data_IF_761148622998
#
_entry.id   IF_761148622998
#
_cell.length_a   1.000
_cell.length_b   1.000
_cell.length_c   1.000
_cell.angle_alpha   90.00
_cell.angle_beta   90.00
_cell.angle_gamma   90.00
#
_symmetry.space_group_name_H-M   'P 1'
#
loop_
_entity.id
_entity.type
_entity.pdbx_description
1 polymer ?
#
# COMPACT_ATOMS: atom_id res chain seq x y z
N UNK A 1 9.09 16.33 -6.78
CA UNK A 1 9.87 16.00 -5.68
C UNK A 1 9.83 14.88 -4.68
N UNK A 2 10.50 14.76 -4.09
CA UNK A 2 10.71 13.47 -2.76
C UNK A 2 9.45 13.96 -2.17
N UNK A 3 8.82 13.14 -1.51
CA UNK A 3 7.55 12.95 -0.72
C UNK A 3 8.31 13.75 0.89
N UNK A 4 7.65 14.11 1.36
CA UNK A 4 7.83 14.50 2.81
C UNK A 4 7.94 13.06 3.71
N UNK A 5 6.80 12.05 3.67
CA UNK A 5 6.58 11.21 4.09
C UNK A 5 7.85 9.94 4.11
N UNK A 6 9.04 9.88 3.30
CA UNK A 6 9.61 9.02 2.41
C UNK A 6 10.30 8.34 3.65
N UNK A 7 11.17 9.27 4.35
CA UNK A 7 11.95 8.79 5.30
C UNK A 7 11.00 8.04 6.50
N UNK A 8 10.04 8.67 6.55
CA UNK A 8 8.80 7.84 8.06
C UNK A 8 8.82 6.11 7.52
N UNK A 9 8.30 6.10 6.34
CA UNK A 9 7.87 5.42 5.87
C UNK A 9 9.40 4.38 5.73
N UNK A 10 10.41 4.28 5.05
CA UNK A 10 11.57 3.54 5.13
C UNK A 10 11.75 3.16 6.71
N UNK A 11 11.86 3.95 7.54
CA UNK A 11 11.95 3.81 9.02
C UNK A 11 10.64 2.68 9.39
N UNK A 12 9.37 2.89 9.52
CA UNK A 12 7.93 1.96 9.58
C UNK A 12 9.14 0.34 8.98
N UNK A 13 9.12 0.56 7.25
CA UNK A 13 9.38 -0.89 7.24
C UNK A 13 10.42 -1.56 7.69
N UNK A 14 11.67 -0.56 8.60
CA UNK A 14 12.68 -1.14 9.26
C UNK A 14 12.41 -1.95 10.35
N UNK A 15 11.50 -0.97 11.37
CA UNK A 15 11.05 -1.56 11.98
C UNK A 15 10.11 -2.89 12.43
N UNK A 16 9.39 -2.65 10.99
CA UNK A 16 8.45 -4.26 10.82
C UNK A 16 9.47 -5.04 10.73
N UNK A 17 10.24 -5.15 9.49
CA UNK A 17 11.16 -6.19 9.57
C UNK A 17 12.18 -6.76 10.83
N UNK A 18 12.40 -5.83 11.50
CA UNK A 18 13.22 -6.17 12.67
C UNK A 18 12.63 -6.94 14.06
N UNK A 19 11.24 -5.87 13.73
CA UNK A 19 10.51 -6.97 14.99
C UNK A 19 10.31 -8.48 14.23
N UNK A 20 9.68 -8.71 13.60
CA UNK A 20 9.65 -10.10 12.75
C UNK A 20 11.10 -10.94 12.94
N UNK A 21 11.93 -10.75 12.40
CA UNK A 21 13.25 -10.96 12.50
C UNK A 21 13.27 -11.63 13.83
N UNK A 22 13.14 -11.29 15.24
CA UNK A 22 13.27 -11.37 16.31
C UNK A 22 12.18 -12.59 16.64
N UNK A 23 11.18 -12.93 15.88
CA UNK A 23 10.63 -13.59 16.28
C UNK A 23 10.97 -15.17 15.75
N UNK A 24 11.44 -14.90 14.64
CA UNK A 24 12.55 -16.15 13.82
C UNK A 24 13.43 -16.59 14.51
N UNK A 25 14.26 -15.81 14.96
CA UNK A 25 15.09 -16.48 16.31
C UNK A 25 15.34 -16.66 17.66
N UNK A 26 13.73 -16.49 17.66
CA UNK A 26 13.10 -17.44 19.23
C UNK A 26 12.72 -18.82 18.68
N UNK A 27 11.82 -18.94 17.53
CA UNK A 27 11.52 -19.96 16.91
C UNK A 27 13.10 -20.93 16.86
N UNK A 28 13.89 -20.24 16.20
CA UNK A 28 14.94 -20.33 16.38
C UNK A 28 15.48 -21.66 18.03
N UNK A 29 15.35 -20.70 18.94
CA UNK A 29 16.28 -20.95 19.82
C UNK A 29 15.54 -22.01 21.43
N UNK A 30 14.17 -21.69 20.89
CA UNK A 30 13.15 -22.51 21.79
C UNK A 30 12.25 -23.33 21.15
N UNK A 31 11.92 -23.95 19.93
CA UNK A 31 11.46 -24.94 19.32
C UNK A 31 12.42 -26.39 19.09
N UNK A 32 11.78 -27.12 20.09
CA UNK A 32 12.01 -28.94 19.95
C UNK A 32 11.70 -29.58 19.23
N UNK A 33 11.90 -30.68 18.49
CA UNK A 33 11.57 -31.63 17.45
C UNK A 33 9.86 -32.11 18.13
N UNK A 34 9.53 -32.38 19.49
CA UNK A 34 8.03 -32.62 19.85
C UNK A 34 7.48 -31.51 20.33
N UNK A 35 8.31 -30.13 20.01
CA UNK A 35 7.64 -29.10 20.59
C UNK A 35 6.51 -28.60 20.26
N UNK A 36 5.45 -27.77 21.13
CA UNK A 36 3.94 -27.30 20.53
C UNK A 36 4.47 -25.94 19.56
N UNK A 37 4.91 -25.49 18.56
CA UNK A 37 4.90 -24.98 17.61
C UNK A 37 4.03 -23.80 18.01
N UNK A 38 2.71 -23.97 18.51
CA UNK A 38 1.63 -23.01 18.33
C UNK A 38 2.27 -22.01 19.76
N UNK A 39 2.44 -22.74 21.39
CA UNK A 39 3.40 -21.87 22.21
C UNK A 39 3.96 -21.32 22.08
N UNK A 40 5.40 -21.83 21.44
CA UNK A 40 6.25 -21.27 20.98
C UNK A 40 6.39 -20.12 20.18
N UNK A 41 5.45 -19.72 19.46
CA UNK A 41 5.09 -18.67 18.39
C UNK A 41 4.40 -17.69 19.16
N UNK A 42 3.56 -18.41 20.08
CA UNK A 42 2.85 -17.74 20.46
C UNK A 42 3.20 -16.95 21.70
N UNK A 43 4.13 -17.36 22.31
CA UNK A 43 5.34 -17.21 24.06
C UNK A 43 6.48 -15.69 22.88
N UNK A 44 6.34 -15.80 21.78
CA UNK A 44 7.69 -15.12 20.87
C UNK A 44 6.78 -14.02 20.49
N UNK A 45 5.44 -14.09 20.47
CA UNK A 45 4.35 -13.09 20.26
C UNK A 45 4.50 -11.88 21.41
N UNK A 46 3.98 -12.80 22.70
CA UNK A 46 3.97 -12.43 24.24
C UNK A 46 5.27 -11.57 24.36
N UNK A 47 6.34 -12.42 24.24
CA UNK A 47 8.16 -12.04 24.84
C UNK A 47 8.34 -10.51 23.85
N UNK A 48 8.50 -10.83 22.43
CA UNK A 48 8.67 -9.37 21.96
C UNK A 48 7.44 -8.15 22.12
N UNK A 49 6.43 -8.85 22.61
CA UNK A 49 5.24 -8.08 22.10
C UNK A 49 4.98 -7.02 20.67
N UNK A 50 4.81 -8.26 19.65
CA UNK A 50 5.31 -7.70 18.44
C UNK A 50 3.79 -7.27 18.25
N UNK A 51 2.51 -7.47 18.64
CA UNK A 51 1.21 -6.65 18.44
C UNK A 51 1.36 -5.11 18.87
N UNK A 52 2.42 -5.11 20.14
CA UNK A 52 2.51 -3.50 20.45
C UNK A 52 3.40 -2.67 19.50
N UNK A 53 4.52 -3.49 19.32
CA UNK A 53 5.60 -2.83 18.09
C UNK A 53 5.14 -2.20 17.12
N UNK A 54 4.20 -3.16 16.85
CA UNK A 54 3.39 -2.78 15.23
C UNK A 54 2.55 -1.61 15.57
N UNK A 55 1.31 -1.77 16.33
CA UNK A 55 0.48 -0.61 17.04
C UNK A 55 1.74 0.49 17.11
N UNK A 56 2.42 0.28 18.03
CA UNK A 56 3.52 1.58 17.75
C UNK A 56 4.25 2.41 16.88
N UNK A 57 4.48 1.29 15.93
CA UNK A 57 5.15 1.72 14.93
C UNK A 57 4.45 2.06 13.73
N UNK A 58 3.11 1.86 13.77
CA UNK A 58 2.08 2.36 12.80
C UNK A 58 1.97 4.06 13.30
N UNK A 59 1.53 4.39 14.95
CA UNK A 59 1.34 5.30 15.33
C UNK A 59 2.27 6.29 15.39
N UNK A 60 3.62 6.04 15.41
CA UNK A 60 5.15 7.02 15.58
C UNK A 60 5.01 7.34 14.43
N UNK A 61 4.59 6.42 13.10
CA UNK A 61 4.57 7.01 11.45
C UNK A 61 3.37 7.96 11.18
N UNK A 62 1.96 7.85 11.59
CA UNK A 62 1.19 9.00 12.00
C UNK A 62 1.56 10.43 12.71
N UNK A 63 2.04 10.04 13.77
CA UNK A 63 2.91 10.81 14.22
C UNK A 63 4.01 11.77 14.25
N UNK A 64 5.32 11.31 13.15
CA UNK A 64 6.20 11.93 12.81
C UNK A 64 5.84 12.48 11.18
N UNK A 65 4.62 12.03 11.03
CA UNK A 65 3.97 12.59 9.88
C UNK A 65 3.01 13.52 10.00
N UNK A 66 2.27 13.78 10.72
CA UNK A 66 1.49 14.88 10.94
C UNK A 66 2.83 16.25 12.01
N UNK A 67 3.81 15.79 12.49
CA UNK A 67 4.93 16.87 12.50
C UNK A 67 5.61 17.15 11.68
N UNK A 68 5.95 16.51 10.55
CA UNK A 68 6.62 16.68 9.29
C UNK A 68 5.23 17.70 8.58
N UNK A 69 4.39 17.74 8.42
CA UNK A 69 3.39 19.04 8.25
C UNK A 69 3.35 19.95 8.60
N UNK A 70 3.19 19.90 10.15
CA UNK A 70 2.98 20.82 11.18
C UNK A 70 4.16 21.61 11.44
N UNK A 71 5.63 20.87 11.42
CA UNK A 71 6.48 21.76 11.07
C UNK A 71 7.46 21.99 12.62
N UNK A 72 6.90 21.32 13.41
CA UNK A 72 6.85 21.10 14.59
C UNK A 72 6.45 20.02 15.93
N UNK A 73 7.23 19.16 16.85
CA UNK A 73 6.46 18.39 17.28
C UNK A 73 5.58 18.00 18.22
N UNK A 74 4.33 17.20 17.89
CA UNK A 74 3.10 18.03 18.61
C UNK A 74 2.77 17.05 19.70
N UNK A 75 1.90 16.88 21.00
CA UNK A 75 1.37 15.96 21.70
C UNK A 75 0.55 15.16 20.72
N UNK A 76 0.94 13.45 20.88
CA UNK A 76 -0.48 13.18 19.85
C UNK A 76 -1.59 12.57 21.00
N UNK A 77 -2.67 13.39 20.37
CA UNK A 77 -3.76 13.20 21.35
C UNK A 77 -4.28 11.33 21.18
N UNK A 78 -4.59 10.49 22.38
CA UNK A 78 -5.23 9.20 21.71
C UNK A 78 -6.52 9.75 21.16
N UNK A 79 -7.37 10.14 21.25
CA UNK A 79 -8.68 10.35 20.55
C UNK A 79 -8.68 10.45 19.17
N UNK A 80 -8.06 11.31 18.11
CA UNK A 80 -7.11 10.71 17.18
C UNK A 80 -6.43 9.35 16.71
N UNK A 81 -6.44 8.61 17.93
CA UNK A 81 -5.71 7.50 17.32
C UNK A 81 -7.40 6.51 17.07
N UNK A 82 -8.18 7.15 18.13
CA UNK A 82 -9.88 6.00 18.46
C UNK A 82 -10.63 6.21 18.07
N UNK A 83 -10.81 7.53 17.02
CA UNK A 83 -12.22 7.24 16.22
C UNK A 83 -11.88 6.64 14.91
N UNK A 84 -13.38 6.90 14.17
CA UNK A 84 -13.47 6.06 13.16
C UNK A 84 -12.55 6.90 12.01
N UNK A 85 -11.17 6.14 11.27
CA UNK A 85 -10.19 6.54 10.70
C UNK A 85 -11.01 7.05 9.11
N UNK A 86 -11.91 6.56 8.54
CA UNK A 86 -12.50 6.62 7.45
C UNK A 86 -13.62 6.28 7.36
N UNK A 87 -14.61 6.66 6.20
CA UNK A 87 -15.58 5.89 5.80
C UNK A 87 -16.14 4.16 5.79
N UNK A 88 -15.36 3.48 6.32
CA UNK A 88 -15.85 2.10 6.71
C UNK A 88 -15.26 2.07 8.20
N UNK A 89 -16.31 3.50 8.95
CA UNK A 89 -16.42 3.44 10.64
C UNK A 89 -15.52 2.87 11.37
N UNK A 90 -14.25 1.99 10.97
CA UNK A 90 -13.62 1.49 11.63
C UNK A 90 -12.32 2.12 12.14
N UNK A 91 -12.12 2.00 13.58
CA UNK A 91 -10.73 3.03 14.33
C UNK A 91 -9.43 1.90 13.80
N UNK A 92 -8.47 2.32 13.93
CA UNK A 92 -7.31 2.06 13.76
C UNK A 92 -6.85 0.91 14.70
N UNK A 93 -7.11 1.10 15.34
CA UNK A 93 -7.01 -0.35 16.46
C UNK A 93 -7.69 -1.59 15.86
N UNK A 94 -8.78 -1.16 15.32
CA UNK A 94 -9.75 -2.33 15.03
C UNK A 94 -9.19 -3.19 13.91
N UNK A 95 -8.76 -2.32 13.22
CA UNK A 95 -7.95 -2.72 11.70
C UNK A 95 -6.47 -3.72 11.88
N UNK A 96 -5.28 -2.89 12.68
CA UNK A 96 -4.80 -3.26 13.36
C UNK A 96 -4.57 -4.20 14.39
N UNK A 97 -5.92 -4.53 14.97
CA UNK A 97 -5.61 -5.79 15.94
C UNK A 97 -6.46 -6.99 14.89
N UNK A 98 -6.49 -6.95 13.97
CA UNK A 98 -7.39 -7.76 12.95
C UNK A 98 -6.14 -8.31 12.63
N UNK A 99 -5.34 -7.55 11.63
CA UNK A 99 -3.61 -8.31 11.41
C UNK A 99 -2.91 -8.74 12.39
N UNK A 100 -3.22 -8.08 13.57
CA UNK A 100 -1.82 -9.20 14.55
C UNK A 100 -2.50 -10.46 15.06
N UNK A 101 -3.82 -10.58 15.44
CA UNK A 101 -4.54 -11.77 15.36
C UNK A 101 -4.50 -12.66 14.41
N UNK A 102 -4.35 -12.36 13.66
CA UNK A 102 -4.43 -12.94 11.98
C UNK A 102 -2.73 -13.74 11.60
N UNK A 103 -1.66 -12.12 11.42
CA UNK A 103 -0.34 -12.73 11.75
C UNK A 103 0.48 -14.09 12.33
N UNK A 104 -0.29 -13.95 13.92
CA UNK A 104 0.25 -14.75 14.80
C UNK A 104 -0.32 -16.07 14.73
N UNK A 105 -2.19 -16.47 14.47
CA UNK A 105 -2.15 -17.89 14.13
C UNK A 105 -0.91 -18.64 12.73
N UNK A 106 0.11 -17.54 12.40
CA UNK A 106 -0.01 -18.69 11.03
C UNK A 106 1.53 -18.88 10.85
N UNK A 107 2.70 -18.10 11.45
CA UNK A 107 4.05 -18.49 11.74
C UNK A 107 3.43 -20.10 12.47
N UNK A 108 2.78 -20.16 13.38
CA UNK A 108 2.44 -20.97 13.75
C UNK A 108 1.75 -22.32 13.17
N UNK A 109 1.29 -21.94 11.84
CA UNK A 109 0.87 -22.97 10.55
C UNK A 109 2.31 -23.89 10.06
N UNK A 110 2.98 -22.70 9.81
CA UNK A 110 4.16 -22.67 9.37
C UNK A 110 5.05 -23.98 9.51
N UNK A 111 5.59 -23.59 10.98
CA UNK A 111 6.41 -24.13 11.41
C UNK A 111 5.77 -25.71 12.45
N UNK A 112 4.29 -25.78 11.86
CA UNK A 112 3.84 -27.23 12.33
C UNK A 112 4.12 -28.12 10.45
N UNK A 113 3.77 -26.93 10.04
CA UNK A 113 3.91 -28.29 7.98
C UNK A 113 5.38 -28.70 8.01
N UNK A 114 6.04 -27.90 8.50
CA UNK A 114 7.86 -28.16 8.35
C UNK A 114 8.25 -28.87 9.05
N UNK A 115 8.09 -29.11 10.35
CA UNK A 115 7.81 -30.60 11.29
C UNK A 115 7.15 -32.05 10.41
N UNK A 116 5.85 -31.76 9.98
CA UNK A 116 5.25 -32.81 9.49
C UNK A 116 6.08 -33.42 8.04
N UNK A 117 7.16 -32.66 7.77
CA UNK A 117 7.85 -33.39 5.99
C UNK A 117 9.33 -33.34 6.79
N UNK A 118 9.48 -34.27 8.33
CA UNK A 118 10.50 -34.80 8.77
C UNK A 118 11.70 -33.89 9.07
N UNK A 119 11.60 -32.86 9.10
CA UNK A 119 12.72 -31.82 9.37
C UNK A 119 13.26 -31.63 10.82
N UNK A 120 13.82 -32.18 11.14
CA UNK A 120 14.50 -31.17 13.04
C UNK A 120 14.20 -30.08 12.87
N UNK A 121 13.54 -29.60 14.14
CA UNK A 121 12.90 -28.30 14.67
C UNK A 121 13.94 -26.98 14.44
N UNK A 122 15.18 -27.46 14.81
CA UNK A 122 15.77 -26.29 14.81
C UNK A 122 16.22 -26.00 13.05
N UNK A 123 16.04 -26.99 12.39
CA UNK A 123 16.23 -27.23 10.98
C UNK A 123 14.91 -26.33 10.31
N UNK A 124 13.78 -26.14 10.79
CA UNK A 124 12.39 -25.95 10.24
C UNK A 124 12.67 -24.17 10.70
N UNK A 125 13.32 -23.95 12.10
CA UNK A 125 13.82 -22.50 12.65
C UNK A 125 14.63 -21.46 11.58
N UNK A 126 15.79 -22.33 11.85
CA UNK A 126 16.67 -21.60 10.68
C UNK A 126 16.49 -21.22 9.31
N UNK A 127 15.63 -22.29 8.66
CA UNK A 127 14.56 -21.56 7.59
C UNK A 127 13.86 -20.84 7.73
N UNK A 128 13.01 -20.31 8.79
CA UNK A 128 11.91 -19.54 9.33
C UNK A 128 13.25 -17.89 9.32
N UNK A 129 14.09 -18.57 9.74
CA UNK A 129 15.02 -16.82 9.98
C UNK A 129 15.83 -16.65 8.68
N UNK A 130 16.35 -17.61 7.80
CA UNK A 130 17.31 -17.25 6.61
C UNK A 130 16.67 -16.79 5.88
N UNK A 131 14.80 -16.99 5.24
CA UNK A 131 13.83 -16.61 4.74
C UNK A 131 13.59 -15.42 4.71
N UNK A 132 14.09 -14.97 6.49
CA UNK A 132 13.93 -13.16 6.71
C UNK A 132 15.36 -11.74 6.11
N UNK A 133 16.14 -12.91 6.00
CA UNK A 133 17.52 -12.36 5.93
C UNK A 133 17.53 -12.05 4.24
N UNK A 134 16.56 -13.05 3.59
CA UNK A 134 16.83 -13.56 1.58
C UNK A 134 15.92 -12.93 1.32
N UNK A 135 14.58 -12.41 1.74
CA UNK A 135 13.69 -12.29 1.19
C UNK A 135 12.37 -13.04 1.21
N UNK A 136 12.30 -14.52 1.65
CA UNK A 136 11.65 -15.76 2.06
C UNK A 136 10.84 -16.30 3.39
N UNK A 137 10.57 -14.99 3.73
CA UNK A 137 9.91 -15.20 5.24
C UNK A 137 8.58 -14.34 5.98
N UNK A 138 7.47 -14.86 6.55
CA UNK A 138 6.41 -15.47 6.69
C UNK A 138 5.20 -14.97 7.23
N UNK A 139 5.04 -13.50 6.92
CA UNK A 139 3.52 -13.35 7.02
C UNK A 139 2.22 -14.00 6.11
N UNK A 140 1.05 -13.82 6.60
CA UNK A 140 0.09 -14.36 5.62
C UNK A 140 -1.48 -13.87 6.26
N UNK A 141 -2.81 -13.72 5.77
CA UNK A 141 -2.89 -13.78 4.15
C UNK A 141 -3.16 -12.45 3.81
N UNK A 142 -3.42 -11.95 2.22
CA UNK A 142 -4.71 -12.28 1.92
C UNK A 142 -5.04 -13.13 0.81
N UNK A 143 -6.47 -13.53 0.89
CA UNK A 143 -6.54 -14.29 -0.19
C UNK A 143 -5.38 -13.83 -1.24
N UNK A 144 -4.94 -14.82 -2.02
CA UNK A 144 -3.85 -15.18 -3.00
C UNK A 144 -4.65 -14.35 -3.92
N UNK A 145 -4.40 -13.61 -4.67
CA UNK A 145 -5.24 -12.99 -5.94
C UNK A 145 -5.91 -14.03 -6.88
N UNK A 146 -7.23 -14.33 -6.73
CA UNK A 146 -8.27 -15.79 -6.98
C UNK A 146 -7.25 -16.18 -8.48
N UNK A 147 -6.75 -15.20 -9.03
CA UNK A 147 -5.98 -16.43 -10.68
C UNK A 147 -4.81 -16.87 -10.40
N UNK A 148 -3.95 -16.51 -9.58
CA UNK A 148 -2.80 -16.96 -8.31
C UNK A 148 -3.36 -18.53 -7.67
N UNK A 149 -4.53 -17.70 -6.72
CA UNK A 149 -4.70 -19.17 -6.14
C UNK A 149 -5.51 -20.73 -6.91
N UNK A 150 -6.24 -20.17 -7.81
CA UNK A 150 -6.87 -21.14 -8.78
C UNK A 150 -5.16 -22.06 -9.97
N UNK A 151 -4.22 -21.23 -9.86
CA UNK A 151 -3.24 -21.93 -10.27
C UNK A 151 -2.72 -22.92 -9.17
N UNK A 152 -2.42 -22.22 -7.78
CA UNK A 152 -1.92 -23.57 -6.55
C UNK A 152 -2.89 -24.37 -6.64
N UNK A 153 -4.25 -24.16 -6.39
CA UNK A 153 -5.43 -25.10 -6.55
C UNK A 153 -5.11 -26.31 -7.47
N UNK A 154 -4.93 -25.72 -9.05
CA UNK A 154 -4.72 -26.66 -9.54
C UNK A 154 -3.40 -27.58 -9.86
N UNK A 155 -2.52 -26.51 -9.80
CA UNK A 155 -1.34 -27.45 -9.62
C UNK A 155 -1.37 -28.68 -8.46
N UNK A 156 -2.06 -28.48 -7.37
CA UNK A 156 -2.11 -29.79 -5.95
C UNK A 156 -3.34 -30.48 -6.62
N UNK A 157 -3.81 -30.75 -8.21
CA UNK A 157 -4.27 -31.92 -8.57
C UNK A 157 -3.81 -33.25 -8.26
N UNK A 158 -3.82 -34.47 -7.81
CA UNK A 158 -3.28 -35.72 -7.64
C UNK A 158 -2.95 -36.12 -9.34
N UNK A 159 -4.14 -36.24 -10.05
CA UNK A 159 -4.28 -36.85 -11.14
C UNK A 159 -4.40 -35.15 -12.14
N UNK A 160 -2.93 -35.18 -13.27
CA UNK A 160 -2.95 -33.98 -14.19
C UNK A 160 -2.68 -34.94 -15.42
N UNK A 161 -3.62 -34.82 -16.58
CA UNK A 161 -3.18 -35.45 -17.92
C UNK A 161 -2.37 -34.10 -18.71
N UNK A 162 -2.00 -34.38 -20.08
CA UNK A 162 -1.05 -33.97 -20.85
C UNK A 162 -1.58 -32.62 -21.26
N UNK A 163 -3.15 -32.85 -21.43
CA UNK A 163 -3.99 -31.65 -21.22
C UNK A 163 -3.86 -30.23 -20.45
N UNK A 164 -3.83 -31.07 -19.33
CA UNK A 164 -3.95 -30.38 -18.00
C UNK A 164 -2.78 -29.24 -18.14
N UNK A 165 -1.71 -30.39 -18.16
CA UNK A 165 -0.08 -29.36 -18.43
C UNK A 165 -0.09 -28.49 -19.50
N UNK A 166 -0.76 -28.12 -20.57
CA UNK A 166 -1.07 -27.33 -21.55
C UNK A 166 -1.71 -26.07 -20.63
N UNK A 167 -2.66 -26.35 -20.22
CA UNK A 167 -3.43 -25.06 -19.80
C UNK A 167 -3.38 -24.58 -18.47
N UNK A 168 -2.19 -25.34 -17.53
CA UNK A 168 -1.26 -24.68 -16.85
C UNK A 168 -0.37 -23.72 -17.40
N UNK A 169 0.45 -24.46 -18.10
CA UNK A 169 1.56 -23.61 -18.91
C UNK A 169 0.72 -22.16 -19.48
N UNK A 170 -0.11 -22.66 -20.30
CA UNK A 170 -1.26 -21.03 -20.69
C UNK A 170 -1.34 -19.65 -19.49
N UNK A 171 -2.01 -20.44 -18.05
CA UNK A 171 -2.11 -19.67 -17.01
C UNK A 171 -1.02 -19.55 -16.23
N UNK A 172 0.16 -20.09 -16.53
CA UNK A 172 1.17 -19.07 -15.40
C UNK A 172 1.73 -18.91 -16.58
N UNK A 173 1.81 -18.15 -17.95
CA UNK A 173 1.92 -17.66 -18.70
C UNK A 173 0.89 -16.46 -18.43
N UNK A 174 0.03 -16.04 -18.18
CA UNK A 174 -0.94 -15.02 -18.05
C UNK A 174 -0.30 -14.56 -16.96
N UNK A 175 -0.58 -15.16 -15.66
CA UNK A 175 -0.03 -14.84 -14.40
C UNK A 175 1.21 -14.27 -14.48
N UNK A 176 2.22 -14.42 -15.26
CA UNK A 176 3.67 -13.90 -15.38
C UNK A 176 3.42 -12.26 -15.71
N UNK A 177 2.67 -12.23 -16.87
CA UNK A 177 2.21 -10.73 -17.06
C UNK A 177 1.87 -10.01 -16.24
N UNK A 178 0.86 -10.42 -15.69
CA UNK A 178 0.47 -9.88 -14.74
C UNK A 178 1.06 -9.40 -13.28
N UNK A 179 2.08 -10.20 -13.02
CA UNK A 179 2.75 -10.29 -11.85
C UNK A 179 3.80 -9.30 -12.01
N UNK A 180 4.32 -9.27 -13.68
CA UNK A 180 5.45 -8.00 -13.95
C UNK A 180 4.72 -6.49 -14.02
N UNK A 181 3.73 -5.96 -13.57
CA UNK A 181 2.98 -5.18 -13.89
C UNK A 181 3.13 -4.24 -12.40
N UNK A 182 3.00 -5.52 -11.03
CA UNK A 182 3.06 -5.00 -9.80
C UNK A 182 5.00 -4.52 -9.68
N UNK A 183 4.79 -3.56 -9.71
CA UNK A 183 6.34 -2.56 -8.86
C UNK A 183 6.64 -1.73 -10.50
N UNK A 184 6.00 -2.28 -11.56
CA UNK A 184 6.10 -0.96 -12.56
C UNK A 184 6.08 0.35 -12.35
N UNK A 185 7.05 0.72 -13.24
CA UNK A 185 6.85 2.41 -13.05
C UNK A 185 7.18 3.32 -11.26
N UNK A 186 7.92 2.81 -10.34
CA UNK A 186 8.14 3.10 -8.78
C UNK A 186 7.42 2.97 -8.09
N UNK A 187 6.35 1.93 -7.95
CA UNK A 187 5.28 1.42 -7.18
C UNK A 187 6.69 0.43 -5.69
N UNK A 188 5.86 0.66 -4.72
CA UNK A 188 7.09 0.35 -3.58
C UNK A 188 6.93 -1.04 -3.36
N UNK A 189 7.01 -1.98 -4.03
CA UNK A 189 6.20 -3.57 -4.00
C UNK A 189 6.72 -4.35 -4.73
N UNK A 190 8.33 -3.99 -5.10
CA UNK A 190 9.01 -5.10 -5.65
C UNK A 190 8.84 -6.83 -4.71
N UNK A 191 9.07 -6.56 -3.72
CA UNK A 191 9.20 -7.99 -2.91
C UNK A 191 8.01 -8.76 -2.98
N UNK A 192 6.57 -8.27 -3.53
CA UNK A 192 5.80 -8.81 -3.73
C UNK A 192 5.89 -9.09 -4.92
N UNK A 193 6.26 -8.44 -5.94
CA UNK A 193 6.63 -8.78 -7.54
C UNK A 193 7.60 -10.23 -7.49
N UNK A 194 8.68 -10.47 -6.91
CA UNK A 194 9.21 -11.11 -6.65
C UNK A 194 8.98 -12.39 -6.12
N UNK A 195 8.20 -12.41 -4.92
CA UNK A 195 7.50 -13.56 -4.27
C UNK A 195 6.62 -14.41 -5.30
N UNK A 196 6.01 -13.36 -5.96
CA UNK A 196 4.53 -13.94 -6.95
C UNK A 196 4.96 -14.75 -8.36
N UNK A 197 6.24 -14.58 -8.41
CA UNK A 197 6.91 -14.54 -9.69
C UNK A 197 8.01 -15.82 -9.30
N UNK A 198 8.65 -16.33 -7.97
CA UNK A 198 8.56 -17.51 -7.54
C UNK A 198 7.94 -18.24 -7.46
N UNK A 199 6.81 -17.98 -7.14
CA UNK A 199 5.40 -18.75 -7.13
C UNK A 199 5.08 -19.66 -8.15
N UNK A 200 5.31 -18.80 -9.33
CA UNK A 200 4.67 -18.75 -10.61
C UNK A 200 5.97 -19.72 -11.36
N UNK A 201 6.96 -19.82 -10.94
CA UNK A 201 8.20 -21.02 -11.10
C UNK A 201 7.98 -22.32 -10.61
N UNK A 202 8.01 -21.92 -8.85
CA UNK A 202 7.43 -23.26 -8.61
C UNK A 202 6.64 -23.48 -8.94
N UNK A 203 5.27 -23.60 -9.31
CA UNK A 203 4.44 -23.86 -10.05
C UNK A 203 4.95 -24.49 -11.45
N UNK A 204 5.24 -23.85 -12.24
CA UNK A 204 6.41 -24.71 -13.52
C UNK A 204 6.84 -26.07 -13.14
N UNK A 205 7.74 -25.96 -12.45
CA UNK A 205 8.55 -26.40 -12.07
C UNK A 205 8.23 -27.64 -11.70
N UNK A 206 6.85 -27.97 -11.00
CA UNK A 206 6.07 -29.25 -10.44
C UNK A 206 6.53 -29.61 -9.43
N UNK A 207 7.84 -28.89 -8.74
CA UNK A 207 8.11 -29.44 -7.50
C UNK A 207 7.17 -29.01 -5.95
N UNK A 208 6.31 -29.82 -5.72
CA UNK A 208 5.58 -30.11 -4.32
C UNK A 208 6.34 -29.03 -3.37
N UNK A 209 7.16 -29.00 -2.78
CA UNK A 209 8.41 -28.94 -1.75
C UNK A 209 8.70 -27.54 -2.19
N UNK A 210 8.59 -27.25 -3.44
CA UNK A 210 9.09 -25.40 -3.60
C UNK A 210 7.99 -24.73 -3.91
N UNK A 211 6.40 -25.49 -4.41
CA UNK A 211 5.56 -24.87 -4.47
C UNK A 211 5.00 -24.26 -3.14
N UNK A 212 4.62 -25.84 -1.94
CA UNK A 212 4.72 -24.85 -0.94
C UNK A 212 5.46 -24.02 -0.16
N UNK A 213 7.09 -24.23 -0.74
CA UNK A 213 7.48 -22.89 0.19
C UNK A 213 6.94 -21.47 -0.71
N UNK A 214 6.88 -20.87 -1.95
CA UNK A 214 6.82 -19.76 -2.42
C UNK A 214 5.19 -19.60 -2.22
N UNK A 215 4.15 -20.77 -2.46
CA UNK A 215 3.14 -20.40 -2.00
C UNK A 215 2.56 -19.47 -0.40
N UNK A 216 4.09 -19.91 0.44
CA UNK A 216 4.07 -19.65 1.62
C UNK A 216 4.88 -17.83 1.39
N UNK A 217 6.04 -18.08 0.93
CA UNK A 217 6.56 -16.62 0.61
C UNK A 217 5.72 -15.54 -0.20
N UNK A 218 4.64 -15.87 -0.97
CA UNK A 218 3.91 -15.01 -1.53
C UNK A 218 2.68 -14.40 -0.83
N UNK A 219 2.46 -15.00 0.41
CA UNK A 219 1.20 -14.81 1.38
C UNK A 219 1.51 -13.55 2.22
N UNK A 220 3.12 -13.88 2.54
CA UNK A 220 4.33 -12.85 3.22
C UNK A 220 4.43 -11.54 2.53
N UNK A 221 4.94 -10.96 1.48
CA UNK A 221 4.77 -10.22 1.00
C UNK A 221 3.57 -9.05 0.80
N UNK A 222 2.54 -10.10 0.79
CA UNK A 222 1.18 -9.83 0.63
C UNK A 222 0.42 -9.12 1.95
N UNK A 223 0.95 -9.26 2.69
CA UNK A 223 0.70 -8.99 4.06
C UNK A 223 1.52 -7.52 4.47
N UNK A 224 3.00 -7.57 4.05
CA UNK A 224 3.51 -6.95 4.00
C UNK A 224 3.30 -5.43 3.44
N UNK A 225 2.92 -5.85 2.62
CA UNK A 225 2.01 -4.89 1.56
C UNK A 225 0.91 -4.08 2.27
N UNK A 226 -0.35 -5.13 2.85
CA UNK A 226 -0.85 -4.35 3.46
C UNK A 226 -0.39 -3.51 4.53
N UNK A 227 0.28 -3.97 5.52
CA UNK A 227 0.83 -3.32 6.35
C UNK A 227 1.13 -2.18 6.19
N UNK A 228 2.38 -1.48 5.30
CA UNK A 228 2.93 -0.68 4.91
C UNK A 228 1.94 0.07 4.11
N UNK A 229 0.99 -0.25 3.13
CA UNK A 229 0.07 0.17 2.79
C UNK A 229 -1.21 1.30 3.25
N UNK A 230 -1.16 0.57 4.72
CA UNK A 230 -2.21 1.19 5.82
C UNK A 230 -0.97 2.47 6.53
N UNK A 231 -0.16 2.11 6.30
CA UNK A 231 1.13 3.10 7.18
C UNK A 231 1.27 4.15 6.18
N UNK A 232 1.58 3.81 4.86
CA UNK A 232 1.47 4.84 3.69
C UNK A 232 0.18 5.50 3.83
N UNK A 233 -0.87 5.05 3.40
CA UNK A 233 -2.20 6.19 3.70
C UNK A 233 -2.07 7.05 5.14
N UNK A 234 -2.20 5.93 6.05
CA UNK A 234 -2.65 7.26 7.03
C UNK A 234 -1.22 8.26 7.21
N UNK A 235 -0.05 7.53 7.36
CA UNK A 235 1.16 9.18 7.11
C UNK A 235 0.27 10.29 6.34
N UNK A 236 0.53 9.57 4.80
CA UNK A 236 -0.10 10.25 3.78
C UNK A 236 -0.73 11.35 4.57
N UNK A 237 -2.55 11.30 4.85
CA UNK A 237 -3.29 11.94 5.58
C UNK A 237 -2.81 12.77 7.17
N UNK A 238 -2.29 12.03 7.93
CA UNK A 238 -1.87 12.80 9.09
C UNK A 238 -0.94 13.62 8.56
N UNK A 239 0.13 13.76 7.85
CA UNK A 239 0.95 14.56 6.82
C UNK A 239 0.33 16.22 6.08
N UNK A 240 -1.07 15.43 5.71
CA UNK A 240 -1.68 16.93 5.29
C UNK A 240 -2.69 17.60 6.06
N UNK A 241 -3.45 16.61 7.65
CA UNK A 241 -4.08 17.63 8.54
C UNK A 241 -2.78 18.07 9.52
N UNK A 242 -1.70 18.15 9.32
CA UNK A 242 -0.56 18.75 10.08
C UNK A 242 -0.29 19.84 9.07
N UNK A 243 -0.37 20.00 8.16
CA UNK A 243 0.41 20.96 6.65
C UNK A 243 -0.78 21.89 6.99
N UNK A 244 -2.24 21.78 6.94
CA UNK A 244 -3.69 22.55 6.98
C UNK A 244 -3.36 23.26 8.01
N UNK A 245 -3.09 22.41 9.46
CA UNK A 245 -3.16 22.96 10.33
C UNK A 245 -2.45 24.06 10.74
N UNK A 246 -1.18 24.12 10.04
CA UNK A 246 0.10 25.01 10.09
C UNK A 246 -0.01 26.23 9.16
N UNK A 247 -0.87 26.21 7.88
CA UNK A 247 -0.52 27.16 7.11
C UNK A 247 -2.04 27.53 6.72
N UNK A 248 -3.06 27.23 7.27
CA UNK A 248 -4.40 27.29 6.68
C UNK A 248 -4.60 29.05 7.23
N UNK A 249 -4.54 29.52 8.52
CA UNK A 249 -4.09 30.59 8.86
C UNK A 249 -2.62 31.65 8.68
N UNK A 250 -1.86 31.19 7.80
CA UNK A 250 -0.77 31.84 7.75
C UNK A 250 -0.98 32.96 6.19
N UNK A 251 -1.14 33.95 7.15
CA UNK A 251 -1.39 35.03 5.95
C UNK A 251 -0.42 35.81 4.95
N UNK A 252 1.29 34.62 5.18
CA UNK A 252 1.79 34.93 3.61
C UNK A 252 1.80 33.81 3.09
N UNK A 253 1.09 32.65 2.99
CA UNK A 253 0.56 32.14 2.51
C UNK A 253 -0.74 32.47 1.37
N UNK A 254 -1.14 32.00 0.07
CA UNK A 254 -2.09 32.24 -0.37
C UNK A 254 -2.91 31.46 -0.66
N UNK A 255 -2.26 29.99 -1.46
CA UNK A 255 -2.42 28.97 -2.15
C UNK A 255 -1.74 27.63 -1.55
N UNK A 256 -2.15 26.52 -2.63
CA UNK A 256 -1.10 25.16 -2.08
C UNK A 256 -1.18 25.03 -3.66
N UNK A 257 -0.48 24.14 -3.69
CA UNK A 257 0.12 23.34 -5.20
C UNK A 257 0.07 21.97 -4.83
N UNK A 258 -0.76 21.45 -5.97
CA UNK A 258 -0.38 20.18 -5.92
C UNK A 258 0.88 19.30 -6.76
N UNK A 259 1.61 18.80 -5.53
CA UNK A 259 3.11 18.95 -6.13
C UNK A 259 3.27 17.04 -6.58
N UNK A 260 3.42 16.44 -7.48
CA UNK A 260 3.67 15.30 -7.72
C UNK A 260 4.84 14.41 -7.25
N UNK A 261 4.72 13.39 -6.19
CA UNK A 261 6.39 12.61 -6.00
C UNK A 261 7.15 12.32 -6.76
N UNK A 262 8.14 12.19 -6.67
CA UNK A 262 9.37 11.45 -7.62
C UNK A 262 8.77 9.83 -7.34
N UNK A 263 7.68 9.59 -6.63
CA UNK A 263 7.51 8.35 -6.74
C UNK A 263 5.82 8.17 -7.02
N UNK A 264 5.37 8.67 -7.88
CA UNK A 264 4.52 9.21 -8.54
C UNK A 264 4.45 7.51 -9.74
N UNK A 265 3.52 7.00 -10.12
CA UNK A 265 3.67 5.82 -10.89
C UNK A 265 2.99 5.81 -12.10
N UNK A 266 1.66 5.97 -11.62
CA UNK A 266 0.65 5.90 -13.29
C UNK A 266 0.23 7.12 -13.37
N UNK A 267 -0.37 7.20 -14.40
CA UNK A 267 -0.94 8.48 -15.42
C UNK A 267 -2.57 8.34 -14.59
N UNK A 268 -2.92 8.86 -13.59
CA UNK A 268 -4.03 8.94 -12.77
C UNK A 268 -4.66 10.61 -12.50
N UNK A 269 -5.04 10.55 -11.42
CA UNK A 269 -5.86 11.97 -10.46
C UNK A 269 -4.95 12.95 -9.99
N UNK A 270 -4.06 12.23 -9.66
CA UNK A 270 -2.87 13.02 -9.55
C UNK A 270 -2.39 14.19 -10.57
N UNK A 271 -2.26 13.44 -11.93
CA UNK A 271 -1.78 14.42 -12.80
C UNK A 271 -2.55 15.59 -13.15
N UNK A 272 -3.77 15.31 -13.28
CA UNK A 272 -4.74 16.60 -13.72
C UNK A 272 -4.79 17.19 -11.86
N UNK A 273 -5.01 16.98 -10.90
CA UNK A 273 -4.36 18.08 -9.73
C UNK A 273 -3.40 18.35 -10.09
N UNK A 274 -2.01 18.13 -10.73
CA UNK A 274 -0.74 18.55 -10.83
C UNK A 274 -0.37 19.65 -11.86
N UNK A 275 -1.65 19.75 -12.75
CA UNK A 275 -1.57 20.44 -14.37
C UNK A 275 -2.78 20.97 -15.01
N UNK A 276 -4.08 20.64 -14.03
CA UNK A 276 -4.97 21.29 -14.93
C UNK A 276 -5.49 22.27 -13.71
N UNK A 277 -5.62 23.81 -14.62
CA UNK A 277 -6.42 24.98 -14.13
C UNK A 277 -7.46 25.25 -13.25
N UNK A 278 -7.79 24.47 -12.50
CA UNK A 278 -9.18 24.16 -11.37
C UNK A 278 -9.46 25.41 -11.15
N UNK A 279 -9.10 26.09 -10.71
CA UNK A 279 -9.29 27.71 -10.09
C UNK A 279 -9.10 28.46 -10.58
N UNK A 280 -8.57 28.52 -11.61
CA UNK A 280 -8.18 30.05 -12.66
C UNK A 280 -6.72 30.50 -11.96
N UNK A 281 -5.96 30.07 -10.51
CA UNK A 281 -5.26 30.53 -9.92
C UNK A 281 -4.03 30.03 -10.84
N UNK A 282 -4.04 29.23 -11.95
CA UNK A 282 -2.75 28.29 -12.42
C UNK A 282 -2.59 26.70 -12.39
N UNK A 283 -1.82 26.12 -13.60
CA UNK A 283 -1.42 24.16 -13.23
C UNK A 283 -1.59 24.06 -11.50
N UNK A 284 -2.35 23.55 -11.61
CA UNK A 284 -2.25 22.33 -9.70
C UNK A 284 -2.18 23.38 -8.53
N UNK A 285 -2.76 24.55 -8.85
CA UNK A 285 -3.00 25.61 -7.56
C UNK A 285 -4.30 25.75 -6.85
N UNK A 286 -4.63 25.31 -5.91
CA UNK A 286 -6.07 25.18 -5.28
C UNK A 286 -6.17 25.83 -4.14
N UNK A 287 -7.29 27.06 -4.05
CA UNK A 287 -7.18 27.86 -2.46
C UNK A 287 -7.38 27.06 -1.76
N UNK A 288 -6.64 27.47 -0.26
CA UNK A 288 -6.88 26.59 0.84
C UNK A 288 -7.77 25.73 1.31
N UNK A 289 -8.62 26.10 1.46
CA UNK A 289 -10.25 25.39 1.82
C UNK A 289 -10.68 24.55 0.46
N UNK A 290 -10.14 24.78 -0.61
CA UNK A 290 -10.40 23.66 -1.90
C UNK A 290 -9.23 23.28 -1.93
N UNK A 291 -8.58 22.35 -1.54
CA UNK A 291 -7.62 20.88 -1.92
C UNK A 291 -8.08 19.99 -1.90
N UNK A 292 -7.41 18.64 -2.97
CA UNK A 292 -8.60 17.46 -2.60
C UNK A 292 -7.63 16.36 -1.13
N UNK A 293 -8.73 15.76 -0.26
CA UNK A 293 -8.42 15.43 0.22
C UNK A 293 -7.27 14.24 0.60
N UNK A 294 -5.67 14.37 1.09
CA UNK A 294 -5.58 13.20 0.90
C UNK A 294 -5.16 12.14 1.74
N UNK A 295 -5.13 10.54 1.19
CA UNK A 295 -4.78 10.46 0.08
C UNK A 295 -5.31 10.02 -0.85
N UNK A 296 -5.51 10.42 -2.64
CA UNK A 296 -6.49 10.85 -3.33
C UNK A 296 -6.38 9.77 -3.93
N UNK A 297 -5.74 8.65 -3.78
CA UNK A 297 -5.21 6.85 -4.46
C UNK A 297 -4.59 6.21 -3.27
N UNK A 298 -4.56 4.76 -3.80
CA UNK A 298 -3.78 3.95 -2.96
C UNK A 298 -2.34 4.35 -3.22
N UNK A 299 -1.52 4.46 -1.79
CA UNK A 299 -0.17 4.35 -2.38
C UNK A 299 -0.01 5.94 -2.60
N UNK A 300 -0.24 6.71 -2.66
CA UNK A 300 -0.14 8.21 -3.16
C UNK A 300 0.69 8.77 -2.01
N UNK A 301 1.36 9.48 -2.82
CA UNK A 301 2.89 10.40 -1.86
C UNK A 301 3.00 11.71 -2.49
N UNK A 302 2.19 12.30 -2.97
CA UNK A 302 1.91 13.16 -3.71
C UNK A 302 1.57 14.11 -2.45
N UNK A 303 1.60 15.10 -2.65
CA UNK A 303 1.85 16.69 -1.79
C UNK A 303 1.27 17.63 -1.99
N UNK A 304 0.63 18.13 -0.81
CA UNK A 304 0.93 20.17 -1.10
C UNK A 304 2.48 20.86 -0.79
N UNK A 305 2.35 22.10 -1.47
CA UNK A 305 3.14 22.90 -1.59
C UNK A 305 2.23 24.16 -1.34
N UNK A 306 3.85 24.76 -0.62
CA UNK A 306 3.00 26.39 -0.44
C UNK A 306 3.27 27.66 -1.86
N UNK A 307 2.33 28.32 -1.84
CA UNK A 307 2.42 29.54 -2.82
C UNK A 307 2.02 30.58 -2.40
N UNK A 308 2.73 31.51 -1.85
CA UNK A 308 3.43 32.83 -1.33
C UNK A 308 2.48 33.67 -2.32
N UNK A 309 2.12 34.80 -1.52
CA UNK A 309 1.23 36.06 -1.67
C UNK A 309 1.77 36.46 -2.82
N UNK A 310 3.45 36.72 -2.52
CA UNK A 310 4.04 37.08 -3.51
C UNK A 310 4.27 36.03 -5.18
N UNK A 311 3.79 35.33 -5.44
CA UNK A 311 3.76 34.36 -6.49
C UNK A 311 2.37 34.71 -6.76
N UNK A 312 1.54 34.88 -6.11
CA UNK A 312 0.10 34.61 -7.00
C UNK A 312 -0.90 35.99 -6.80
N UNK A 313 -1.50 35.98 -8.10
CA UNK A 313 -2.45 36.94 -7.76
C UNK A 313 -4.15 35.95 -8.11
N UNK A 314 -4.66 36.37 -6.47
CA UNK A 314 -5.61 35.87 -6.14
C UNK A 314 -6.71 36.07 -6.84
N UNK A 315 -7.13 37.56 -7.09
CA UNK A 315 -8.01 38.13 -7.76
C UNK A 315 -8.35 37.04 -9.18
N UNK A 316 -7.70 36.25 -9.84
CA UNK A 316 -7.49 35.43 -10.48
C UNK A 316 -8.42 34.13 -10.12
N UNK A 317 -8.49 34.02 -8.69
CA UNK A 317 -9.77 32.72 -8.28
C UNK A 317 -10.62 32.89 -9.17
N UNK A 318 -11.67 31.88 -9.40
CA UNK A 318 -12.76 31.46 -10.01
C UNK A 318 -12.90 29.84 -10.18
N UNK A 319 -14.18 29.22 -9.81
CA UNK A 319 -14.48 27.90 -9.91
C UNK A 319 -14.11 28.12 -11.41
N UNK A 320 -13.34 27.25 -11.65
CA UNK A 320 -12.90 26.71 -13.40
C UNK A 320 -12.98 24.97 -13.05
N UNK A 321 -13.34 24.57 -12.12
CA UNK A 321 -13.18 22.70 -12.59
C UNK A 321 -13.31 22.42 -13.68
N UNK A 322 -14.75 22.64 -14.02
CA UNK A 322 -15.24 22.28 -14.93
C UNK A 322 -14.27 22.44 -16.63
N UNK A 323 -14.23 23.86 -16.29
CA UNK A 323 -13.46 24.04 -18.25
C UNK A 323 -12.08 23.80 -17.87
N UNK A 324 -11.28 24.00 -16.48
CA UNK A 324 -10.25 23.65 -16.55
C UNK A 324 -9.88 22.12 -16.80
N UNK A 325 -10.39 21.37 -16.18
CA UNK A 325 -10.66 19.98 -16.61
C UNK A 325 -10.73 19.53 -17.87
N UNK A 326 -11.90 20.06 -18.48
CA UNK A 326 -12.13 20.00 -20.02
C UNK A 326 -10.45 20.39 -20.88
N UNK A 327 -10.44 22.00 -21.01
CA UNK A 327 -8.37 22.11 -21.23
C UNK A 327 -8.03 21.15 -20.55
N UNK A 328 -7.56 20.72 -19.68
CA UNK A 328 -6.96 19.54 -19.38
C UNK A 328 -6.81 18.27 -20.24
N UNK A 329 -8.16 17.61 -20.56
CA UNK A 329 -8.46 16.38 -20.96
C UNK A 329 -8.30 16.60 -22.70
N UNK A 330 -8.37 17.97 -23.05
CA UNK A 330 -7.99 18.42 -24.85
C UNK A 330 -6.84 17.79 -24.75
N UNK A 331 -5.92 18.62 -24.32
CA UNK A 331 -4.37 18.41 -24.45
C UNK A 331 -3.97 16.59 -24.48
N UNK A 332 -4.59 15.72 -23.51
CA UNK A 332 -4.16 14.78 -23.69
C UNK A 332 -4.60 13.87 -24.53
N UNK A 333 -3.71 12.54 -24.72
CA UNK A 333 -3.78 11.48 -25.97
C UNK A 333 -5.03 11.01 -25.53
N UNK A 334 -5.69 10.18 -26.33
CA UNK A 334 -6.88 8.80 -26.35
C UNK A 334 -6.62 8.40 -24.71
N UNK A 335 -5.58 7.44 -24.98
CA UNK A 335 -4.93 6.42 -23.79
C UNK A 335 -4.88 6.99 -22.53
N UNK A 336 -4.21 8.19 -22.18
CA UNK A 336 -4.37 8.90 -21.09
C UNK A 336 -5.79 9.38 -20.60
N UNK A 337 -7.13 9.89 -21.40
CA UNK A 337 -8.53 10.45 -21.03
C UNK A 337 -8.85 8.79 -20.28
N UNK A 338 -8.41 7.62 -20.86
CA UNK A 338 -9.06 6.49 -20.93
C UNK A 338 -8.74 5.97 -19.50
N UNK A 339 -7.45 6.40 -19.48
CA UNK A 339 -6.74 5.99 -17.76
C UNK A 339 -7.86 6.62 -16.82
N UNK A 340 -7.90 8.16 -17.32
CA UNK A 340 -8.59 8.91 -16.20
C UNK A 340 -9.96 8.67 -15.94
N UNK A 341 -10.41 8.25 -16.75
CA UNK A 341 -12.30 8.46 -16.99
C UNK A 341 -13.06 7.02 -17.62
N UNK A 342 -12.04 5.97 -17.62
CA UNK A 342 -12.49 4.84 -17.99
C UNK A 342 -12.48 5.01 -19.72
N UNK A 343 -12.65 3.75 -20.41
CA UNK A 343 -12.91 4.06 -21.91
C UNK A 343 -14.46 4.36 -22.21
N UNK A 344 -15.43 3.90 -21.58
CA UNK A 344 -16.60 4.73 -22.34
C UNK A 344 -17.04 6.26 -21.74
N UNK A 345 -16.13 6.64 -20.83
CA UNK A 345 -15.78 7.86 -20.06
C UNK A 345 -15.47 8.84 -21.19
N UNK A 346 -14.24 8.85 -21.58
CA UNK A 346 -13.46 9.44 -22.67
C UNK A 346 -14.41 9.39 -23.88
N UNK A 347 -14.65 8.61 -24.42
CA UNK A 347 -15.56 8.67 -25.66
C UNK A 347 -16.87 9.25 -25.15
N UNK A 348 -17.52 9.25 -24.14
CA UNK A 348 -18.72 10.17 -23.53
C UNK A 348 -18.26 11.34 -24.04
N UNK A 349 -17.32 12.14 -22.81
CA UNK A 349 -16.72 13.42 -22.94
C UNK A 349 -15.85 13.63 -24.46
N UNK A 350 -15.58 13.00 -25.31
CA UNK A 350 -15.31 13.27 -27.06
C UNK A 350 -16.56 13.58 -27.68
N UNK A 351 -17.22 13.21 -27.23
CA UNK A 351 -18.93 13.29 -28.27
C UNK A 351 -19.28 14.17 -27.53
N UNK A 352 -18.92 14.76 -26.31
CA UNK A 352 -19.47 16.00 -25.93
C UNK A 352 -21.28 15.80 -24.92
N UNK A 353 -21.47 14.05 -24.85
CA UNK A 353 -21.92 13.49 -24.31
C UNK A 353 -22.27 13.68 -22.78
N UNK A 354 -21.17 13.67 -22.04
CA UNK A 354 -20.88 13.57 -20.47
C UNK A 354 -19.66 14.67 -19.92
N UNK A 355 -20.24 15.13 -18.72
CA UNK A 355 -19.38 16.00 -17.95
C UNK A 355 -17.99 14.74 -17.63
N UNK A 356 -17.01 15.59 -17.39
CA UNK A 356 -16.04 14.56 -17.71
C UNK A 356 -15.92 14.35 -16.16
N UNK A 357 -16.10 14.85 -14.85
CA UNK A 357 -16.30 14.77 -13.90
C UNK A 357 -17.82 13.38 -13.05
N UNK A 358 -18.26 13.18 -14.09
CA UNK A 358 -19.70 11.66 -13.58
C UNK A 358 -18.61 10.32 -13.93
N UNK A 359 -17.04 10.89 -14.71
CA UNK A 359 -16.55 9.52 -15.08
C UNK A 359 -15.20 9.37 -14.46
N UNK A 360 -14.65 10.37 -13.84
CA UNK A 360 -13.26 10.38 -13.11
C UNK A 360 -13.23 9.51 -11.57
N UNK A 361 -12.45 8.51 -12.10
CA UNK A 361 -11.64 7.77 -10.98
C UNK A 361 -11.54 8.64 -9.56
N UNK A 362 -11.46 8.16 -8.82
CA UNK A 362 -10.82 8.98 -7.38
C UNK A 362 -11.43 10.23 -7.02
N UNK A 363 -12.61 11.10 -8.02
CA UNK A 363 -13.11 12.26 -7.84
C UNK A 363 -13.74 12.22 -6.60
N UNK A 364 -13.67 13.09 -5.61
CA UNK A 364 -14.28 13.64 -4.39
C UNK A 364 -14.97 14.82 -4.87
N UNK A 365 -16.45 14.71 -4.51
CA UNK A 365 -16.72 16.04 -4.33
C UNK A 365 -17.14 16.90 -2.99
N UNK A 366 -16.51 15.99 -1.85
CA UNK A 366 -16.27 16.28 -0.66
C UNK A 366 -14.65 16.76 -1.13
N UNK A 367 -14.44 18.66 -0.96
CA UNK A 367 -13.26 19.19 -0.90
C UNK A 367 -13.73 20.20 0.42
N UNK A 368 -12.30 19.38 0.73
CA UNK A 368 -12.35 19.01 2.52
C UNK A 368 -12.44 20.83 3.34
N UNK A 369 -13.70 20.62 4.24
CA UNK A 369 -13.67 21.27 5.69
C UNK A 369 -13.91 20.06 6.48
N UNK A 370 -13.20 19.56 7.32
CA UNK A 370 -14.43 19.17 8.91
C UNK A 370 -13.12 19.21 9.87
#
# INVERSE_FOLDING_TARGET
MKSPISGILKRFSQVFQRAVDAVALYVIDNLDEDGDVKAVVEQAWLTYKISDVFMDAVRQAVKEACEAGYGQTIPLLPSQLEEAWDASGMTLSKKLHGADKEMRARVVGTIKNQLKQNRHAMQAARNLYDGYRSGQAVVRRQEMPKYLQDIVNFARRSELTAADGAQMRQLVRRARRQVALIGEHGAPNQALRTAYSELLNAVADGSEKALDRAVHVALEEKSRYVAERIARTEAARAWADGFHARYDTDDDVAAYKWTLSSRHPHYDICDLYAQANLWGLGPGIFPKDKTPILPVHPHCLCHLSLVYVTEINMSRQRDQIKDGGDAYLKRQSHQKRCHLLGIDGAHAWEQGRADWRQYMRNWSNDIGIT
#
